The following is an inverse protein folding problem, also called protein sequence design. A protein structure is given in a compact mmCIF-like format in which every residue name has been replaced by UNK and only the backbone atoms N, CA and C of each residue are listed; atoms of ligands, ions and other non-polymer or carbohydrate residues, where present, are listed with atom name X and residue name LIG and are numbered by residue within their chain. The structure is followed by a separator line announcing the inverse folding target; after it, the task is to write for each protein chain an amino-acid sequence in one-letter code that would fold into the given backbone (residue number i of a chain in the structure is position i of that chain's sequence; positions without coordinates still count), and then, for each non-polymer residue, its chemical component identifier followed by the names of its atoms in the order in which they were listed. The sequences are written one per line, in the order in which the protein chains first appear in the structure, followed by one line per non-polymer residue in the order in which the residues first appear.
data_IF_888644414143
#
_entry.id   IF_888644414143
#
_cell.length_a   1.000
_cell.length_b   1.000
_cell.length_c   1.000
_cell.angle_alpha   90.00
_cell.angle_beta   90.00
_cell.angle_gamma   90.00
#
_symmetry.space_group_name_H-M   'P 1'
#
loop_
_entity.id
_entity.type
_entity.pdbx_description
1 polymer ?
#
# COMPACT_ATOMS: atom_id res chain seq x y z
N UNK A 1 15.43 -40.62 31.10
CA UNK A 1 15.64 -39.32 30.15
C UNK A 1 15.56 -39.64 28.85
N UNK A 2 14.99 -38.85 28.43
CA UNK A 2 14.18 -38.81 26.91
C UNK A 2 12.83 -37.94 26.50
N UNK A 3 13.27 -36.90 27.19
CA UNK A 3 11.78 -35.81 27.19
C UNK A 3 11.98 -35.44 25.33
N UNK A 4 11.25 -36.16 24.41
CA UNK A 4 10.56 -36.05 22.79
C UNK A 4 9.67 -34.76 23.09
N UNK A 5 10.14 -33.61 22.61
CA UNK A 5 9.26 -32.49 22.76
C UNK A 5 9.47 -32.62 21.15
N UNK A 6 7.56 -33.25 21.02
CA UNK A 6 7.24 -33.16 19.71
C UNK A 6 7.34 -31.55 19.62
N UNK A 7 8.20 -31.22 18.29
CA UNK A 7 8.07 -30.13 17.43
C UNK A 7 6.51 -29.79 16.59
N UNK A 8 5.77 -29.45 17.58
CA UNK A 8 4.57 -28.46 16.89
C UNK A 8 4.79 -27.73 16.16
N UNK A 9 5.49 -28.69 14.86
CA UNK A 9 5.06 -27.37 13.25
C UNK A 9 3.80 -26.97 12.90
N UNK A 10 2.91 -25.83 13.82
CA UNK A 10 2.12 -25.19 13.17
C UNK A 10 2.68 -24.46 12.07
N UNK A 11 2.36 -25.29 10.74
CA UNK A 11 2.55 -24.84 9.50
C UNK A 11 2.00 -23.57 9.75
N UNK A 12 1.88 -22.32 9.39
CA UNK A 12 1.40 -20.64 9.92
C UNK A 12 0.47 -20.77 8.50
N UNK A 13 -1.09 -20.70 8.50
CA UNK A 13 -1.55 -20.70 7.16
C UNK A 13 -2.16 -19.10 7.14
N UNK A 14 -1.52 -18.26 5.68
CA UNK A 14 -1.87 -17.22 5.23
C UNK A 14 -2.85 -17.41 4.70
N UNK A 15 -4.14 -16.20 5.11
CA UNK A 15 -5.17 -16.37 4.18
C UNK A 15 -4.86 -15.74 2.91
N UNK A 16 -5.92 -16.17 1.86
CA UNK A 16 -5.87 -15.31 0.97
C UNK A 16 -6.26 -13.62 0.91
N UNK A 17 -5.31 -13.48 -0.03
CA UNK A 17 -6.33 -11.73 0.13
C UNK A 17 -7.39 -11.75 -0.59
N UNK A 18 -8.23 -10.70 -0.21
CA UNK A 18 -9.98 -10.51 -1.12
C UNK A 18 -9.58 -10.35 -2.68
N UNK A 19 -11.05 -10.57 -2.74
CA UNK A 19 -11.23 -10.42 -4.46
C UNK A 19 -11.03 -8.48 -4.39
N UNK A 20 -10.92 -8.40 -5.70
CA UNK A 20 -10.51 -7.03 -6.76
C UNK A 20 -11.34 -6.54 -7.45
N UNK A 21 -12.44 -5.68 -7.23
CA UNK A 21 -13.59 -5.69 -8.00
C UNK A 21 -12.96 -4.17 -9.35
N UNK A 22 -12.27 -3.85 -9.29
CA UNK A 22 -11.48 -2.83 -9.89
C UNK A 22 -11.33 -1.46 -9.56
N UNK A 23 -11.95 -1.27 -8.43
CA UNK A 23 -11.96 0.26 -7.69
C UNK A 23 -10.28 0.66 -7.40
N UNK A 24 -9.97 1.71 -8.28
CA UNK A 24 -8.60 2.16 -8.16
C UNK A 24 -8.50 2.86 -6.65
N UNK A 25 -9.37 3.10 -6.17
CA UNK A 25 -9.06 3.80 -4.73
C UNK A 25 -8.41 2.25 -3.95
N UNK A 26 -8.88 1.07 -3.84
CA UNK A 26 -8.44 0.12 -3.35
C UNK A 26 -7.19 -0.38 -3.73
N UNK A 27 -6.73 -0.20 -5.44
CA UNK A 27 -5.85 -0.95 -6.12
C UNK A 27 -4.17 -1.08 -5.11
N UNK A 28 -3.55 -0.31 -4.69
CA UNK A 28 -2.39 0.10 -3.91
C UNK A 28 -2.38 -0.94 -2.34
N UNK A 29 -3.73 -1.02 -2.15
CA UNK A 29 -3.66 -1.67 -0.95
C UNK A 29 -3.85 -3.20 -1.02
N UNK A 30 -4.69 -3.26 -2.03
CA UNK A 30 -5.27 -4.77 -2.46
C UNK A 30 -3.91 -5.21 -3.31
N UNK A 31 -3.25 -4.47 -3.53
CA UNK A 31 -2.13 -5.18 -4.59
C UNK A 31 -1.13 -5.50 -3.36
N UNK A 32 -1.10 -4.53 -2.18
CA UNK A 32 0.01 -5.38 -1.42
C UNK A 32 -0.15 -6.36 -0.20
N UNK A 33 -1.45 -7.04 -0.23
CA UNK A 33 -2.04 -7.65 0.50
C UNK A 33 -1.52 -8.67 -0.52
N UNK A 34 -1.75 -9.03 -2.03
CA UNK A 34 -0.92 -9.89 -2.43
C UNK A 34 0.71 -10.01 -3.18
N UNK A 35 0.85 -9.17 -3.07
CA UNK A 35 2.44 -9.40 -2.94
C UNK A 35 2.76 -10.07 -1.77
N UNK A 36 2.63 -9.60 -0.46
CA UNK A 36 2.98 -10.03 0.71
C UNK A 36 2.69 -11.79 1.09
N UNK A 37 1.16 -12.30 0.30
CA UNK A 37 0.51 -14.00 0.11
C UNK A 37 2.30 -13.96 -0.53
N UNK A 38 2.65 -13.86 -1.76
CA UNK A 38 3.51 -14.71 -2.95
C UNK A 38 4.38 -14.49 -1.89
N UNK A 39 5.09 -13.68 -1.01
CA UNK A 39 6.28 -13.34 -0.49
C UNK A 39 6.21 -14.17 0.47
N UNK A 40 4.88 -15.04 0.92
CA UNK A 40 5.03 -15.70 2.65
C UNK A 40 4.94 -16.93 2.00
N UNK A 41 4.12 -17.49 0.18
CA UNK A 41 4.88 -18.84 -0.42
C UNK A 41 6.03 -18.71 -0.38
N UNK A 42 6.88 -17.81 -0.95
CA UNK A 42 8.26 -17.86 -1.40
C UNK A 42 8.77 -18.84 -2.49
N UNK A 43 8.02 -20.15 -2.77
CA UNK A 43 8.29 -21.02 -3.88
C UNK A 43 7.08 -21.03 -5.22
N UNK A 44 6.21 -20.09 -5.26
CA UNK A 44 5.28 -20.06 -6.48
C UNK A 44 5.95 -19.44 -7.42
N UNK A 45 5.55 -20.47 -8.55
CA UNK A 45 5.93 -20.14 -9.91
C UNK A 45 5.27 -18.55 -10.93
N UNK A 46 5.95 -17.96 -11.49
CA UNK A 46 4.82 -16.66 -12.11
C UNK A 46 3.99 -17.43 -12.22
N UNK A 47 3.21 -18.37 -13.37
CA UNK A 47 2.53 -18.85 -13.54
C UNK A 47 1.15 -19.00 -12.76
N UNK A 48 1.39 -19.93 -11.41
CA UNK A 48 0.67 -19.79 -10.24
C UNK A 48 0.34 -18.40 -9.70
N UNK A 49 1.61 -17.43 -9.17
CA UNK A 49 1.18 -16.33 -8.93
C UNK A 49 0.19 -15.74 -9.86
N UNK A 50 0.74 -15.79 -11.06
CA UNK A 50 -0.29 -14.80 -12.45
C UNK A 50 -1.65 -15.42 -12.62
N UNK A 51 -1.99 -16.34 -12.33
CA UNK A 51 -3.43 -17.18 -12.44
C UNK A 51 -4.52 -17.20 -11.27
N UNK A 52 -3.46 -17.65 -9.85
CA UNK A 52 -4.30 -17.34 -8.70
C UNK A 52 -4.42 -15.18 -8.60
N UNK A 53 -3.69 -14.50 -8.76
CA UNK A 53 -4.45 -13.38 -8.95
C UNK A 53 -5.06 -12.66 -9.55
N UNK A 54 -5.86 -13.59 -11.21
CA UNK A 54 -6.43 -13.27 -12.53
C UNK A 54 -7.98 -13.98 -11.50
N UNK A 55 -7.85 -14.63 -10.67
CA UNK A 55 -8.76 -15.53 -9.54
C UNK A 55 -9.67 -14.88 -8.39
N UNK A 56 -8.63 -13.80 -8.30
CA UNK A 56 -8.68 -12.74 -7.30
C UNK A 56 -9.83 -11.69 -7.66
N UNK A 57 -9.03 -11.25 -8.94
CA UNK A 57 -10.12 -10.83 -10.41
C UNK A 57 -11.09 -10.84 -10.92
N UNK A 58 -12.27 -11.60 -10.24
CA UNK A 58 -13.16 -11.95 -10.70
C UNK A 58 -14.41 -11.24 -10.92
N UNK A 59 -14.67 -10.02 -9.87
CA UNK A 59 -15.83 -9.27 -10.15
C UNK A 59 -15.54 -7.89 -10.85
N UNK A 60 -16.57 -7.28 -11.07
CA UNK A 60 -16.65 -6.28 -11.79
C UNK A 60 -15.93 -5.57 -12.75
N UNK A 61 -15.24 -4.82 -13.16
CA UNK A 61 -14.31 -4.13 -14.55
C UNK A 61 -13.15 -4.71 -14.06
N UNK A 62 -12.19 -5.34 -13.16
CA UNK A 62 -11.58 -6.23 -12.61
C UNK A 62 -11.57 -7.75 -13.47
N UNK A 63 -12.79 -8.30 -12.86
CA UNK A 63 -13.12 -9.68 -14.00
C UNK A 63 -13.19 -9.88 -15.61
N UNK A 64 -13.47 -8.56 -15.54
CA UNK A 64 -13.79 -8.24 -17.72
C UNK A 64 -11.96 -7.99 -18.32
N UNK A 65 -11.22 -7.92 -17.49
CA UNK A 65 -9.71 -7.82 -17.77
C UNK A 65 -8.98 -8.60 -17.59
N UNK A 66 -9.36 -9.35 -16.06
CA UNK A 66 -8.24 -10.83 -15.98
C UNK A 66 -8.72 -11.54 -16.96
N UNK A 67 -10.06 -12.04 -17.07
CA UNK A 67 -10.48 -12.59 -18.43
C UNK A 67 -9.94 -12.72 -19.45
N UNK A 68 -10.23 -11.21 -20.28
CA UNK A 68 -9.00 -11.02 -21.28
C UNK A 68 -7.61 -11.30 -21.29
N UNK A 69 -6.94 -10.83 -20.44
CA UNK A 69 -5.61 -10.89 -20.02
C UNK A 69 -5.44 -12.91 -19.98
N UNK A 70 -5.95 -13.03 -19.02
CA UNK A 70 -5.49 -14.83 -18.51
C UNK A 70 -6.60 -15.72 -20.03
N UNK A 71 -7.17 -15.62 -20.73
CA UNK A 71 -7.63 -15.69 -22.11
C UNK A 71 -6.30 -15.43 -22.84
N UNK A 72 -6.07 -14.66 -23.30
CA UNK A 72 -4.47 -14.89 -24.19
C UNK A 72 -3.40 -15.27 -23.37
N UNK A 73 -2.73 -15.33 -22.17
CA UNK A 73 -1.79 -16.23 -21.74
C UNK A 73 -2.12 -17.76 -22.15
N UNK A 74 -3.53 -18.01 -21.99
CA UNK A 74 -3.64 -19.62 -22.39
C UNK A 74 -3.87 -19.70 -23.69
N UNK A 75 -4.01 -18.98 -24.50
CA UNK A 75 -4.21 -19.28 -26.16
C UNK A 75 -2.72 -19.26 -26.64
N UNK A 76 -2.10 -18.69 -26.01
CA UNK A 76 -0.07 -18.43 -26.37
C UNK A 76 0.30 -19.77 -25.83
N UNK A 77 -0.14 -20.67 -24.54
CA UNK A 77 0.65 -21.35 -24.23
C UNK A 77 -0.54 -22.40 -24.74
N UNK A 78 -1.29 -22.58 -25.25
CA UNK A 78 -1.46 -23.81 -26.12
C UNK A 78 -1.52 -23.55 -27.78
N UNK A 79 -0.87 -22.46 -28.42
CA UNK A 79 0.05 -22.08 -29.19
C UNK A 79 1.25 -23.10 -29.58
N UNK A 80 0.94 -24.18 -30.29
CA UNK A 80 2.19 -25.27 -30.71
C UNK A 80 3.28 -24.45 -31.42
N UNK A 81 3.64 -22.95 -31.28
CA UNK A 81 4.95 -22.46 -31.99
C UNK A 81 5.55 -22.92 -31.52
N UNK A 82 6.81 -23.97 -32.24
CA UNK A 82 8.66 -24.61 -31.57
C UNK A 82 8.92 -22.85 -31.32
N UNK A 83 8.77 -21.69 -31.57
CA UNK A 83 9.77 -20.69 -31.14
C UNK A 83 9.55 -19.41 -30.24
N UNK A 84 8.04 -19.90 -29.39
CA UNK A 84 8.14 -18.62 -28.25
C UNK A 84 7.24 -19.64 -27.14
N UNK A 85 8.09 -19.49 -26.02
CA UNK A 85 7.16 -20.26 -25.27
C UNK A 85 6.65 -18.99 -25.00
N UNK A 86 5.31 -20.02 -24.20
CA UNK A 86 4.48 -18.97 -23.63
C UNK A 86 4.74 -18.45 -22.08
N UNK A 87 5.72 -17.77 -21.36
CA UNK A 87 6.25 -17.59 -20.27
C UNK A 87 5.48 -16.39 -19.66
N UNK A 88 4.15 -17.61 -18.47
CA UNK A 88 4.17 -16.51 -17.58
C UNK A 88 4.88 -15.38 -17.26
N UNK A 89 4.72 -14.57 -17.10
CA UNK A 89 5.84 -13.32 -16.46
C UNK A 89 5.03 -12.58 -15.32
N UNK A 90 5.13 -13.05 -14.14
CA UNK A 90 4.68 -12.16 -12.59
C UNK A 90 5.12 -10.84 -13.29
N UNK A 91 6.49 -10.23 -13.81
CA UNK A 91 6.91 -8.73 -13.67
C UNK A 91 6.29 -8.16 -14.52
N UNK A 92 5.81 -8.63 -15.71
CA UNK A 92 4.88 -8.12 -16.71
C UNK A 92 3.59 -8.08 -16.67
N UNK A 93 3.05 -9.16 -15.64
CA UNK A 93 1.64 -9.08 -15.48
C UNK A 93 1.47 -8.10 -14.07
N UNK A 94 2.32 -7.68 -13.61
CA UNK A 94 2.40 -6.68 -12.36
C UNK A 94 2.26 -5.45 -12.97
N UNK A 95 2.74 -4.93 -13.94
CA UNK A 95 3.46 -3.91 -15.35
C UNK A 95 2.08 -3.38 -15.67
N UNK A 96 1.37 -4.39 -16.79
CA UNK A 96 -0.15 -4.40 -17.14
C UNK A 96 -1.17 -4.35 -16.18
N UNK A 97 -0.84 -4.58 -14.81
CA UNK A 97 -2.19 -4.28 -13.86
C UNK A 97 -1.60 -3.17 -13.19
N UNK A 98 -0.75 -2.26 -12.80
CA UNK A 98 0.10 -1.21 -12.39
C UNK A 98 -0.56 0.36 -13.44
N UNK A 99 -0.51 -0.42 -14.70
CA UNK A 99 -0.98 0.67 -15.55
C UNK A 99 -2.08 0.73 -15.70
N UNK A 100 -2.91 -0.57 -15.49
CA UNK A 100 -4.40 -0.21 -15.47
C UNK A 100 -5.55 0.46 -14.80
N UNK A 101 -5.11 0.22 -13.27
CA UNK A 101 -5.20 0.10 -12.05
C UNK A 101 -4.23 1.04 -11.10
N UNK A 102 -2.86 1.41 -11.31
CA UNK A 102 -2.81 2.09 -10.19
C UNK A 102 -2.97 3.80 -10.43
N UNK A 103 -2.77 4.22 -9.09
CA UNK A 103 -3.41 5.73 -9.10
C UNK A 103 -2.00 6.69 -10.34
N UNK A 104 -2.74 7.21 -11.18
CA UNK A 104 -1.86 8.04 -12.53
C UNK A 104 -0.88 8.80 -11.44
N UNK A 105 -1.15 9.72 -10.75
CA UNK A 105 -0.22 10.63 -10.06
C UNK A 105 -0.02 10.70 -8.40
N UNK A 106 0.26 9.46 -7.96
CA UNK A 106 0.10 9.28 -6.42
C UNK A 106 0.81 10.38 -5.89
N UNK A 107 2.15 10.59 -6.10
CA UNK A 107 3.10 12.14 -5.54
C UNK A 107 2.15 13.18 -5.62
N UNK A 108 1.41 13.92 -6.75
CA UNK A 108 1.51 15.00 -7.11
C UNK A 108 -0.20 15.00 -6.13
N UNK A 109 -0.97 13.50 -6.18
CA UNK A 109 -2.40 13.55 -5.34
C UNK A 109 -1.79 13.59 -3.89
N UNK A 110 -1.33 12.61 -3.23
CA UNK A 110 -0.93 13.01 -2.23
C UNK A 110 0.08 14.00 -1.60
N UNK A 111 0.43 14.96 -2.44
CA UNK A 111 1.22 16.28 -2.41
C UNK A 111 -0.40 17.55 -2.36
N UNK A 112 -1.03 17.16 -3.00
CA UNK A 112 -2.85 17.95 -3.10
C UNK A 112 -3.26 17.42 -1.70
N UNK A 113 -3.21 16.49 -1.07
CA UNK A 113 -3.64 15.77 -0.12
C UNK A 113 -3.20 16.64 1.12
N UNK A 114 -1.92 16.62 0.91
CA UNK A 114 -1.08 17.37 2.52
C UNK A 114 -1.80 18.82 2.59
N UNK A 115 -1.82 19.40 1.40
CA UNK A 115 -2.18 20.65 1.59
C UNK A 115 -3.89 21.14 1.93
N UNK A 116 -4.75 19.97 1.87
CA UNK A 116 -5.97 20.05 2.58
C UNK A 116 -6.31 19.39 3.33
N UNK A 117 -6.13 18.40 4.03
CA UNK A 117 -6.20 17.86 4.98
C UNK A 117 -6.44 18.61 6.19
N UNK A 118 -7.55 18.07 7.29
CA UNK A 118 -8.01 18.76 8.15
C UNK A 118 -8.16 17.70 8.99
N UNK A 119 -7.81 18.06 10.65
CA UNK A 119 -7.68 17.12 11.50
C UNK A 119 -9.44 16.80 12.16
N UNK A 120 -9.99 17.96 11.91
CA UNK A 120 -11.74 17.89 12.25
C UNK A 120 -11.69 17.31 13.78
N UNK A 121 -12.57 16.03 13.51
CA UNK A 121 -12.84 15.40 15.05
C UNK A 121 -12.14 14.02 15.12
N UNK A 122 -10.82 14.27 14.43
CA UNK A 122 -9.99 12.91 14.26
C UNK A 122 -9.36 12.88 15.70
N UNK A 123 -8.97 11.71 16.22
CA UNK A 123 -7.97 12.13 17.32
C UNK A 123 -6.65 12.37 16.93
N UNK A 124 -5.48 13.08 17.48
CA UNK A 124 -4.35 13.72 16.85
C UNK A 124 -3.74 11.89 16.67
N UNK A 125 -3.60 11.66 17.00
CA UNK A 125 -2.78 10.26 17.33
C UNK A 125 -3.18 9.43 15.75
N UNK A 126 -4.65 9.49 15.43
CA UNK A 126 -4.62 8.92 13.79
C UNK A 126 -4.93 10.01 13.04
N UNK A 127 -4.80 10.99 13.10
CA UNK A 127 -4.29 12.12 12.27
C UNK A 127 -3.12 12.08 11.69
N UNK A 128 -1.96 12.29 13.09
CA UNK A 128 -0.51 11.86 12.69
C UNK A 128 0.10 10.67 12.31
N UNK A 129 -0.65 10.06 12.14
CA UNK A 129 -0.15 8.85 11.10
C UNK A 129 -0.74 8.99 10.03
N UNK A 130 -2.27 9.26 9.84
CA UNK A 130 -2.17 9.61 8.47
C UNK A 130 -1.71 10.38 7.53
N UNK A 131 -1.06 11.56 8.19
CA UNK A 131 0.07 12.41 7.41
C UNK A 131 1.04 11.99 7.49
N UNK A 132 1.91 11.46 8.24
CA UNK A 132 3.06 10.73 7.84
C UNK A 132 2.54 9.38 6.79
N UNK A 133 1.94 8.85 6.47
CA UNK A 133 1.84 8.14 5.18
C UNK A 133 1.44 9.14 4.41
N UNK A 134 0.45 10.09 4.36
CA UNK A 134 0.65 10.64 2.66
C UNK A 134 1.97 11.99 2.79
N UNK A 135 2.60 11.82 3.64
CA UNK A 135 3.87 12.47 3.50
C UNK A 135 4.81 11.79 2.48
N UNK A 136 4.61 10.10 3.29
CA UNK A 136 6.01 9.22 2.71
C UNK A 136 5.28 9.10 1.07
N UNK A 137 3.93 9.04 0.68
CA UNK A 137 3.39 8.61 -0.93
C UNK A 137 3.64 10.37 -1.54
N UNK A 138 3.70 11.35 -1.29
CA UNK A 138 3.91 12.80 -1.61
C UNK A 138 5.59 12.61 -2.04
N UNK A 139 6.31 11.73 -1.33
CA UNK A 139 7.61 11.77 -1.62
C UNK A 139 9.24 12.42 -0.66
N UNK A 140 8.16 12.62 0.59
CA UNK A 140 9.34 13.22 1.36
C UNK A 140 9.53 11.92 2.04
N UNK A 141 10.57 11.97 3.16
CA UNK A 141 11.66 11.14 3.55
C UNK A 141 10.68 10.38 5.25
N UNK A 142 10.56 9.78 5.89
CA UNK A 142 9.74 9.54 7.22
C UNK A 142 10.60 10.59 8.11
N UNK A 143 12.06 10.00 7.83
CA UNK A 143 12.84 10.58 8.92
C UNK A 143 13.30 12.41 8.28
N UNK A 144 12.81 12.90 8.23
CA UNK A 144 13.21 14.75 7.43
C UNK A 144 14.19 15.38 8.69
N UNK A 145 15.39 15.33 8.25
CA UNK A 145 16.06 16.44 9.46
C UNK A 145 15.84 17.74 9.67
N UNK A 146 15.56 18.02 11.07
CA UNK A 146 14.42 19.07 11.42
C UNK A 146 14.94 20.26 10.84
N UNK A 147 16.52 20.85 10.39
CA UNK A 147 16.94 22.00 9.97
C UNK A 147 16.76 22.07 8.48
N UNK A 148 15.72 21.18 7.82
CA UNK A 148 15.59 21.28 6.51
C UNK A 148 14.53 22.26 5.95
N UNK A 149 14.43 22.83 4.70
CA UNK A 149 13.33 23.42 3.99
C UNK A 149 11.84 23.07 3.97
N UNK A 150 12.53 21.16 3.70
CA UNK A 150 11.43 20.47 3.77
C UNK A 150 11.00 20.03 5.33
N UNK A 151 11.56 20.19 6.14
CA UNK A 151 11.18 20.01 7.64
C UNK A 151 10.11 20.80 8.32
N UNK A 152 10.43 22.30 7.63
CA UNK A 152 10.08 23.87 8.17
C UNK A 152 8.45 23.49 7.13
N UNK A 153 8.38 23.16 6.11
CA UNK A 153 7.10 22.92 5.41
C UNK A 153 6.12 22.15 5.80
N UNK A 154 6.23 20.92 5.87
CA UNK A 154 6.08 19.96 6.77
C UNK A 154 5.57 20.74 8.37
N UNK A 155 6.32 21.12 9.15
CA UNK A 155 5.72 21.50 10.28
C UNK A 155 4.41 22.82 10.07
N UNK A 156 4.62 23.33 8.95
CA UNK A 156 4.11 24.61 8.61
C UNK A 156 2.83 23.75 8.17
N UNK A 157 2.88 22.80 7.57
CA UNK A 157 1.25 21.93 6.93
C UNK A 157 0.49 21.52 7.93
N UNK A 158 0.94 20.52 9.00
CA UNK A 158 0.81 20.11 10.34
C UNK A 158 -0.19 20.97 11.34
N UNK A 159 0.74 22.49 11.06
CA UNK A 159 0.30 23.46 12.25
C UNK A 159 -1.25 24.08 11.48
N UNK A 160 -1.48 24.36 10.19
CA UNK A 160 -2.63 24.74 9.29
C UNK A 160 -3.39 23.40 9.47
N UNK A 161 -2.98 22.51 9.44
CA UNK A 161 -3.99 21.36 9.17
C UNK A 161 -4.29 20.80 10.63
N UNK A 162 -3.51 20.53 11.56
CA UNK A 162 -4.26 20.66 13.02
C UNK A 162 -5.16 21.75 13.69
N UNK A 163 -6.15 20.86 14.44
CA UNK A 163 -6.95 21.83 15.13
C UNK A 163 -5.99 22.91 16.21
N UNK A 164 -6.35 24.38 16.22
CA UNK A 164 -5.74 25.27 16.90
C UNK A 164 -5.95 25.36 18.70
N UNK A 165 -7.18 24.57 18.71
CA UNK A 165 -7.07 24.24 20.22
C UNK A 165 -6.67 23.16 20.38
N UNK A 166 -5.73 22.51 20.00
CA UNK A 166 -4.72 21.57 20.63
C UNK A 166 -3.44 22.37 20.39
N UNK A 167 -2.77 23.46 19.57
CA UNK A 167 -1.84 23.64 19.65
C UNK A 167 -1.51 24.22 20.42
N UNK A 168 -3.09 25.27 20.65
CA UNK A 168 -2.81 26.74 22.35
C UNK A 168 -2.63 26.20 23.46
N UNK A 169 -3.00 24.47 23.45
CA UNK A 169 -3.21 23.83 24.71
C UNK A 169 -1.04 23.32 25.10
N UNK A 170 -0.66 23.02 24.11
CA UNK A 170 0.61 22.65 24.56
C UNK A 170 1.59 23.99 24.40
N UNK A 171 1.37 25.41 24.31
CA UNK A 171 2.23 26.53 24.21
C UNK A 171 1.53 27.42 25.64
N UNK A 172 0.37 27.20 26.23
CA UNK A 172 0.04 26.98 27.80
C UNK A 172 0.50 26.60 28.64
N UNK A 173 0.41 25.36 28.37
CA UNK A 173 1.17 24.79 29.14
C UNK A 173 2.72 24.95 29.88
N UNK A 174 3.50 25.20 28.36
CA UNK A 174 4.94 25.99 28.53
C UNK A 174 4.85 27.25 29.06
N UNK A 175 3.48 27.80 29.26
CA UNK A 175 4.08 29.20 29.95
C UNK A 175 3.74 29.16 31.18
N UNK A 176 2.71 28.17 31.38
CA UNK A 176 2.30 28.11 32.90
C UNK A 176 3.88 27.25 34.32
N UNK A 177 4.64 26.39 32.83
CA UNK A 177 6.14 25.28 34.01
C UNK A 177 7.18 26.09 33.98
N UNK A 178 7.28 27.35 33.09
CA UNK A 178 8.19 28.09 33.71
C UNK A 178 8.14 30.13 33.83
N UNK A 179 8.07 30.43 35.38
CA UNK A 179 7.59 31.21 35.97
C UNK A 179 8.90 31.27 36.80
N UNK A 180 9.92 31.40 37.12
CA UNK A 180 10.45 31.74 37.58
C UNK A 180 9.85 33.28 39.12
N UNK A 181 9.89 32.85 40.13
CA UNK A 181 9.50 33.76 41.27
C UNK A 181 11.01 34.18 41.55
#
# INVERSE_FOLDING_TARGET
MGDTTTLLSSKVKMPLPNTFNGDKSKFTDWFRHVEIYWVFKDKAMDKQKVLVTCQLMNEGPAGMWSAAYCARQIASANSKSKHTPSTYSWKDFVQALKEMYAPINITGDAQAHLRTLKQGTTLTDQFLITFTQIMSDAGYGLDVPRDTTEADHLIDLLRTNMNSRIVYATEDIRKHTFSPR
#
